data_IF_789905442373
#
_entry.id   IF_789905442373
#
_cell.length_a   1.000
_cell.length_b   1.000
_cell.length_c   1.000
_cell.angle_alpha   90.00
_cell.angle_beta   90.00
_cell.angle_gamma   90.00
#
_symmetry.space_group_name_H-M   'P 1'
#
loop_
_entity.id
_entity.type
_entity.pdbx_description
1 polymer ?
#
# COMPACT_ATOMS: atom_id res chain seq x y z
N UNK A 1 5.95 -20.55 -4.56
CA UNK A 1 4.91 -21.67 -4.82
C UNK A 1 5.31 -22.74 -3.54
N UNK A 2 6.21 -22.24 -2.37
CA UNK A 2 6.10 -23.05 -1.02
C UNK A 2 4.48 -22.56 -0.47
N UNK A 3 4.18 -21.14 -0.78
CA UNK A 3 2.78 -20.70 -0.17
C UNK A 3 1.62 -21.22 -0.69
N UNK A 4 1.68 -21.60 -1.99
CA UNK A 4 0.94 -22.34 -3.02
C UNK A 4 0.48 -23.32 -2.56
N UNK A 5 1.67 -24.36 -2.21
CA UNK A 5 1.63 -25.83 -1.82
C UNK A 5 1.18 -25.55 -0.16
N UNK A 6 1.34 -24.97 0.42
CA UNK A 6 0.68 -25.00 2.27
C UNK A 6 -0.73 -24.73 1.97
N UNK A 7 -1.20 -23.82 0.92
CA UNK A 7 -2.47 -23.67 0.74
C UNK A 7 -3.40 -24.77 0.08
N UNK A 8 -3.04 -25.55 -0.97
CA UNK A 8 -3.37 -26.51 -1.06
C UNK A 8 -3.44 -27.54 -0.02
N UNK A 9 -2.63 -27.99 1.00
CA UNK A 9 -2.58 -28.76 2.02
C UNK A 9 -3.89 -28.00 3.01
N UNK A 10 -3.95 -27.42 3.00
CA UNK A 10 -4.86 -26.63 4.12
C UNK A 10 -6.35 -26.85 3.20
N UNK A 11 -6.57 -26.41 2.01
CA UNK A 11 -7.78 -27.10 1.36
C UNK A 11 -8.09 -28.47 1.54
N UNK A 12 -7.16 -29.48 1.33
CA UNK A 12 -7.15 -30.79 1.14
C UNK A 12 -7.76 -31.38 3.24
N UNK A 13 -6.83 -30.65 3.71
CA UNK A 13 -7.60 -30.87 5.26
C UNK A 13 -8.44 -30.54 5.34
N UNK A 14 -9.29 -29.11 5.07
CA UNK A 14 -9.96 -28.68 5.54
C UNK A 14 -11.13 -28.85 5.02
N UNK A 15 -11.50 -29.78 3.76
CA UNK A 15 -11.97 -30.35 2.77
C UNK A 15 -12.77 -31.31 3.50
N UNK A 16 -11.68 -32.51 3.82
CA UNK A 16 -11.71 -33.75 4.16
C UNK A 16 -12.85 -33.53 5.35
N UNK A 17 -12.15 -32.77 6.15
CA UNK A 17 -12.94 -32.61 7.58
C UNK A 17 -14.65 -31.49 7.66
N UNK A 18 -14.29 -30.81 6.64
CA UNK A 18 -15.58 -29.80 6.75
C UNK A 18 -15.65 -29.68 4.93
N UNK A 19 -16.61 -30.12 4.48
CA UNK A 19 -17.08 -30.14 3.27
C UNK A 19 -18.12 -29.17 2.75
N UNK A 20 -18.38 -29.04 4.06
CA UNK A 20 -19.65 -27.96 3.49
C UNK A 20 -19.28 -26.05 3.77
N UNK A 21 -18.38 -26.35 4.57
CA UNK A 21 -18.16 -24.92 5.01
C UNK A 21 -16.65 -24.43 4.10
N UNK A 22 -16.97 -23.43 3.29
CA UNK A 22 -15.70 -22.71 2.46
C UNK A 22 -14.43 -22.13 3.55
N UNK A 23 -13.21 -22.46 3.21
CA UNK A 23 -12.35 -22.20 3.76
C UNK A 23 -11.98 -20.91 3.52
N UNK A 24 -11.59 -19.99 4.66
CA UNK A 24 -11.18 -19.17 5.46
C UNK A 24 -9.90 -19.17 5.55
N UNK A 25 -8.84 -18.31 4.94
CA UNK A 25 -7.34 -18.05 5.82
C UNK A 25 -6.65 -16.55 4.92
N UNK A 26 -5.79 -16.43 6.19
CA UNK A 26 -4.58 -15.43 6.11
C UNK A 26 -3.48 -15.81 5.75
N UNK A 27 -3.20 -15.25 4.41
CA UNK A 27 -1.39 -15.28 3.78
C UNK A 27 -0.78 -13.90 4.20
N UNK A 28 0.17 -14.35 5.37
CA UNK A 28 1.25 -13.03 5.57
C UNK A 28 2.50 -12.92 4.51
N UNK A 29 2.75 -12.64 3.78
CA UNK A 29 3.57 -12.40 2.74
C UNK A 29 4.14 -10.46 3.18
N UNK A 30 5.52 -10.20 3.55
CA UNK A 30 6.12 -9.44 3.65
C UNK A 30 5.85 -8.28 1.97
N UNK A 31 6.10 -7.57 2.10
CA UNK A 31 5.82 -6.65 1.28
C UNK A 31 7.10 -6.89 0.08
N UNK A 32 6.77 -6.23 -1.63
CA UNK A 32 7.60 -7.02 -2.57
C UNK A 32 7.88 -8.34 -3.21
N UNK A 33 7.13 -9.92 -1.88
CA UNK A 33 7.56 -10.93 -2.11
C UNK A 33 6.65 -11.43 -3.24
N UNK A 34 6.08 -10.71 -3.93
CA UNK A 34 4.79 -11.35 -5.37
C UNK A 34 3.89 -11.90 -4.81
N UNK A 35 3.02 -11.20 -4.10
CA UNK A 35 1.69 -11.42 -3.59
C UNK A 35 0.94 -11.43 -4.82
N UNK A 36 0.84 -10.53 -5.82
CA UNK A 36 0.24 -10.84 -7.17
C UNK A 36 0.62 -12.17 -7.81
N UNK A 37 1.67 -12.44 -7.89
CA UNK A 37 2.37 -13.44 -8.48
C UNK A 37 1.96 -14.97 -7.50
N UNK A 38 1.70 -14.98 -6.54
CA UNK A 38 1.22 -15.90 -5.61
C UNK A 38 -0.64 -15.93 -6.20
N UNK A 39 -1.21 -15.34 -6.36
CA UNK A 39 -2.61 -15.06 -6.37
C UNK A 39 -2.62 -15.76 -8.09
N UNK A 40 -1.34 -15.57 -8.71
CA UNK A 40 -1.97 -16.25 -10.05
C UNK A 40 -1.32 -17.95 -9.86
N UNK A 41 -0.79 -17.80 -8.98
CA UNK A 41 -0.49 -19.62 -8.78
C UNK A 41 -1.90 -20.06 -7.97
N UNK A 42 -2.23 -19.39 -6.83
CA UNK A 42 -3.66 -19.74 -6.52
C UNK A 42 -4.78 -19.83 -7.55
N UNK A 43 -5.24 -19.40 -8.25
CA UNK A 43 -6.38 -19.63 -9.33
C UNK A 43 -6.25 -20.93 -9.70
N UNK A 44 -4.70 -21.37 -10.30
CA UNK A 44 -4.83 -22.70 -10.88
C UNK A 44 -4.56 -24.18 -9.76
N UNK A 45 -3.94 -23.72 -8.63
CA UNK A 45 -4.59 -24.80 -7.76
C UNK A 45 -5.77 -25.30 -7.14
N UNK A 46 -6.19 -23.84 -6.56
CA UNK A 46 -7.98 -24.32 -6.11
C UNK A 46 -8.50 -24.39 -7.44
N UNK A 47 -8.52 -24.22 -8.60
CA UNK A 47 -9.04 -24.75 -10.19
C UNK A 47 -8.87 -26.20 -9.90
N UNK A 48 -7.43 -26.90 -10.16
CA UNK A 48 -7.20 -27.93 -9.92
C UNK A 48 -7.79 -29.00 -8.96
N UNK A 49 -7.57 -27.74 -7.58
CA UNK A 49 -8.44 -28.53 -6.92
C UNK A 49 -10.21 -29.12 -7.23
N UNK A 50 -11.15 -28.18 -7.30
CA UNK A 50 -12.19 -28.47 -7.58
C UNK A 50 -12.48 -29.13 -8.72
N UNK A 51 -11.99 -29.28 -9.92
CA UNK A 51 -12.16 -29.88 -11.13
C UNK A 51 -12.43 -31.29 -10.65
N UNK A 52 -11.76 -32.17 -10.45
CA UNK A 52 -12.32 -33.21 -9.75
C UNK A 52 -13.88 -33.80 -8.79
N UNK A 53 -14.01 -32.56 -8.33
CA UNK A 53 -15.30 -32.25 -7.67
C UNK A 53 -16.77 -31.58 -8.67
N UNK A 54 -16.08 -31.47 -9.78
CA UNK A 54 -17.31 -30.99 -11.26
C UNK A 54 -17.72 -29.88 -10.47
N UNK A 55 -16.56 -28.71 -9.29
CA UNK A 55 -17.31 -27.70 -9.63
C UNK A 55 -16.22 -26.18 -10.54
N UNK A 56 -16.94 -25.36 -10.96
CA UNK A 56 -16.38 -24.88 -11.72
C UNK A 56 -16.16 -23.37 -10.67
N UNK A 57 -14.30 -23.18 -10.78
CA UNK A 57 -14.14 -21.90 -10.18
C UNK A 57 -14.34 -20.36 -10.56
N UNK A 58 -14.27 -19.73 -9.69
CA UNK A 58 -14.54 -17.86 -10.19
C UNK A 58 -13.54 -17.38 -9.02
N UNK A 59 -12.90 -16.42 -9.85
CA UNK A 59 -11.71 -16.00 -8.78
C UNK A 59 -12.04 -14.25 -8.91
N UNK A 60 -11.99 -13.60 -7.61
CA UNK A 60 -12.41 -12.26 -8.01
C UNK A 60 -11.03 -11.96 -6.61
N UNK A 61 -10.34 -10.95 -7.53
CA UNK A 61 -9.03 -10.18 -6.96
C UNK A 61 -9.61 -8.82 -6.47
N UNK A 62 -9.59 -8.37 -4.89
CA UNK A 62 -10.09 -7.47 -4.39
C UNK A 62 -9.16 -6.42 -3.85
N UNK A 63 -8.60 -5.12 -4.57
CA UNK A 63 -7.95 -4.01 -4.40
C UNK A 63 -8.67 -2.79 -3.29
N UNK A 64 -7.91 -2.03 -2.74
CA UNK A 64 -8.35 -0.95 -2.14
C UNK A 64 -7.97 0.50 -3.20
N UNK A 65 -6.81 0.24 -3.84
CA UNK A 65 -6.30 1.11 -4.62
C UNK A 65 -6.45 1.27 -6.16
N UNK A 66 -6.45 2.32 -6.94
CA UNK A 66 -6.57 2.46 -8.00
C UNK A 66 -5.18 2.06 -8.79
N UNK A 67 -4.39 2.34 -8.18
CA UNK A 67 -2.98 2.13 -9.06
C UNK A 67 -2.60 0.68 -8.68
N UNK A 68 -2.98 -0.12 -7.50
CA UNK A 68 -2.81 -1.50 -7.16
C UNK A 68 -3.84 -2.05 -8.39
N UNK A 69 -4.71 -1.94 -8.87
CA UNK A 69 -5.73 -2.57 -9.83
C UNK A 69 -4.60 -2.75 -10.69
N UNK A 70 -4.36 -1.30 -11.68
CA UNK A 70 -3.83 -1.37 -12.78
C UNK A 70 -2.09 -2.73 -12.93
N UNK A 71 -1.67 -2.22 -11.75
CA UNK A 71 -0.38 -3.36 -11.83
C UNK A 71 -1.33 -4.76 -11.29
N UNK A 72 -1.81 -5.03 -10.59
CA UNK A 72 -2.93 -6.26 -10.62
C UNK A 72 -2.89 -7.42 -12.45
N UNK A 73 -3.61 -5.87 -12.62
CA UNK A 73 -4.23 -6.30 -14.10
C UNK A 73 -3.28 -6.77 -15.26
N UNK A 74 -1.79 -5.85 -15.56
CA UNK A 74 -0.42 -6.09 -15.69
C UNK A 74 0.29 -7.16 -16.12
N UNK A 75 0.19 -7.27 -14.38
CA UNK A 75 0.82 -8.61 -13.79
C UNK A 75 -0.04 -10.04 -14.04
N UNK A 76 -1.39 -10.23 -13.96
CA UNK A 76 -1.91 -11.17 -14.36
C UNK A 76 -1.68 -11.37 -15.98
N UNK A 77 -2.10 -10.58 -16.72
CA UNK A 77 -1.95 -10.80 -18.47
C UNK A 77 -0.20 -11.54 -18.78
N UNK A 78 0.58 -10.55 -18.17
CA UNK A 78 1.73 -11.42 -18.42
C UNK A 78 2.19 -12.69 -18.02
N UNK A 79 1.46 -13.21 -17.18
CA UNK A 79 1.21 -14.87 -16.98
C UNK A 79 0.24 -15.44 -17.65
N UNK A 80 -0.05 -14.78 -18.43
CA UNK A 80 -1.53 -15.53 -19.11
C UNK A 80 -3.22 -15.61 -18.51
N UNK A 81 -3.05 -14.81 -17.31
CA UNK A 81 -4.45 -14.79 -16.49
C UNK A 81 -5.26 -13.69 -16.82
N UNK A 82 -6.24 -13.72 -17.79
CA UNK A 82 -7.19 -12.61 -18.56
C UNK A 82 -7.88 -11.68 -17.20
N UNK A 83 -7.63 -10.45 -16.97
CA UNK A 83 -8.25 -10.17 -16.14
C UNK A 83 -9.60 -8.65 -16.00
N UNK A 84 -10.46 -8.72 -15.95
CA UNK A 84 -11.39 -8.02 -16.13
C UNK A 84 -11.93 -7.53 -15.06
N UNK A 85 -11.85 -5.98 -15.03
CA UNK A 85 -12.37 -5.18 -14.91
C UNK A 85 -13.67 -4.62 -14.60
N UNK A 86 -14.78 -4.44 -13.68
CA UNK A 86 -16.21 -4.14 -13.50
C UNK A 86 -16.06 -2.40 -13.80
N UNK A 87 -16.64 -2.01 -14.70
CA UNK A 87 -16.56 -0.48 -14.97
C UNK A 87 -16.97 0.50 -13.92
N UNK A 88 -18.53 -0.38 -13.55
CA UNK A 88 -19.50 -0.07 -13.14
C UNK A 88 -20.55 -0.96 -12.17
N UNK A 89 -21.31 -0.57 -11.35
CA UNK A 89 -21.95 -1.73 -10.83
C UNK A 89 -22.87 -2.63 -11.40
N UNK A 90 -23.63 -2.72 -12.81
CA UNK A 90 -24.07 -2.99 -13.52
C UNK A 90 -23.39 -4.51 -13.95
N UNK A 91 -21.94 -4.01 -14.36
CA UNK A 91 -20.90 -5.17 -15.12
C UNK A 91 -20.57 -5.62 -13.76
N UNK A 92 -20.40 -4.69 -12.30
CA UNK A 92 -20.13 -6.06 -11.42
C UNK A 92 -21.02 -6.80 -10.98
N UNK A 93 -22.71 -6.63 -11.05
CA UNK A 93 -23.47 -7.46 -10.90
C UNK A 93 -24.11 -8.38 -11.76
N UNK A 94 -23.50 -8.45 -13.08
CA UNK A 94 -23.59 -9.51 -14.31
C UNK A 94 -22.28 -10.54 -13.55
N UNK A 95 -21.12 -9.63 -13.59
CA UNK A 95 -19.99 -10.91 -13.17
C UNK A 95 -20.30 -11.89 -12.05
N UNK A 96 -21.03 -11.30 -11.37
CA UNK A 96 -21.58 -12.08 -9.55
C UNK A 96 -22.74 -12.83 -9.96
N UNK A 97 -23.19 -12.62 -10.87
CA UNK A 97 -24.65 -13.43 -11.31
C UNK A 97 -24.20 -15.05 -12.14
N UNK A 98 -23.47 -14.37 -13.14
CA UNK A 98 -23.20 -15.35 -14.22
C UNK A 98 -21.86 -16.60 -13.97
N UNK A 99 -22.61 -17.58 -13.49
CA UNK A 99 -21.72 -18.57 -13.81
C UNK A 99 -20.58 -19.08 -14.63
N UNK A 100 -20.91 -18.63 -16.22
CA UNK A 100 -20.12 -18.74 -17.03
C UNK A 100 -19.29 -18.22 -16.78
N UNK A 101 -17.69 -19.05 -16.91
CA UNK A 101 -16.28 -18.15 -16.95
C UNK A 101 -16.57 -17.50 -18.42
N UNK A 102 -16.26 -16.24 -18.98
CA UNK A 102 -16.63 -15.62 -19.91
C UNK A 102 -17.30 -16.71 -21.12
N UNK A 103 -17.67 -15.64 -22.04
CA UNK A 103 -18.32 -16.39 -23.67
C UNK A 103 -16.87 -16.36 -24.15
N UNK A 104 -16.02 -16.69 -24.92
CA UNK A 104 -15.46 -17.02 -25.98
C UNK A 104 -13.70 -16.79 -25.93
N UNK A 105 -13.63 -17.52 -25.24
CA UNK A 105 -12.32 -17.78 -24.75
C UNK A 105 -11.96 -19.41 -24.28
N UNK A 106 -11.50 -20.16 -25.44
CA UNK A 106 -11.66 -21.88 -25.42
C UNK A 106 -10.15 -21.49 -23.90
N UNK A 107 -10.85 -21.86 -23.05
CA UNK A 107 -9.43 -22.49 -21.83
C UNK A 107 -8.84 -21.59 -21.17
N UNK A 108 -8.44 -20.02 -21.24
CA UNK A 108 -7.70 -19.31 -20.76
C UNK A 108 -8.44 -18.97 -19.39
N UNK A 109 -7.42 -18.90 -18.31
CA UNK A 109 -7.97 -18.47 -17.17
C UNK A 109 -8.24 -16.90 -16.83
N UNK A 110 -9.39 -16.97 -15.43
CA UNK A 110 -9.97 -15.60 -15.90
C UNK A 110 -10.02 -15.25 -14.66
N UNK A 111 -10.04 -13.95 -14.06
CA UNK A 111 -9.71 -13.15 -13.06
C UNK A 111 -10.63 -12.11 -12.72
N UNK A 112 -11.68 -11.81 -11.68
CA UNK A 112 -11.87 -10.05 -12.04
C UNK A 112 -11.71 -9.74 -10.72
N UNK A 113 -10.92 -8.60 -11.14
CA UNK A 113 -10.33 -7.19 -10.61
C UNK A 113 -11.44 -6.63 -10.34
N UNK A 114 -11.88 -6.14 -8.59
CA UNK A 114 -12.50 -5.41 -8.41
C UNK A 114 -11.61 -4.43 -7.20
N UNK A 115 -11.97 -3.14 -7.87
CA UNK A 115 -11.59 -2.13 -6.65
C UNK A 115 -12.30 -1.77 -5.71
N UNK A 116 -12.66 -1.21 -4.67
CA UNK A 116 -13.42 -1.40 -3.57
C UNK A 116 -13.65 0.24 -3.34
N UNK A 117 -12.62 0.84 -3.45
CA UNK A 117 -13.60 2.18 -3.47
C UNK A 117 -14.10 3.01 -4.68
N UNK A 118 -14.66 2.13 -5.71
CA UNK A 118 -15.17 2.55 -6.71
C UNK A 118 -16.77 2.46 -6.48
N UNK A 119 -17.23 1.44 -5.58
CA UNK A 119 -18.19 0.85 -4.65
C UNK A 119 -18.90 1.56 -3.23
N UNK A 120 -17.80 2.37 -3.03
CA UNK A 120 -18.52 3.13 -0.93
C UNK A 120 -19.18 4.14 -1.26
N UNK A 121 -19.96 3.89 -0.07
CA UNK A 121 -20.93 4.74 -0.30
C UNK A 121 -20.10 6.32 0.15
N UNK A 122 -20.19 7.35 -0.90
CA UNK A 122 -19.71 8.84 0.03
C UNK A 122 -19.96 9.65 1.25
N UNK A 123 -21.13 8.85 1.60
CA UNK A 123 -21.34 9.06 3.57
C UNK A 123 -20.80 8.12 4.14
N UNK A 124 -20.27 6.60 3.75
CA UNK A 124 -19.63 6.06 5.03
C UNK A 124 -18.23 6.78 5.55
N UNK A 125 -18.10 7.69 6.54
CA UNK A 125 -16.56 7.80 7.12
C UNK A 125 -15.70 6.78 7.17
N UNK A 126 -14.75 6.90 6.84
CA UNK A 126 -13.68 6.09 7.37
C UNK A 126 -12.89 6.44 8.63
N UNK A 127 -13.34 5.75 9.53
CA UNK A 127 -12.99 5.89 11.07
C UNK A 127 -11.83 6.26 10.76
N UNK A 128 -10.88 6.28 9.87
CA UNK A 128 -9.44 6.00 10.15
C UNK A 128 -8.84 7.33 9.56
N UNK A 129 -9.54 8.17 8.61
CA UNK A 129 -8.78 9.29 7.46
C UNK A 129 -9.27 10.13 9.13
N UNK A 130 -7.82 11.05 8.76
CA UNK A 130 -8.36 12.29 9.58
C UNK A 130 -8.79 12.92 8.33
N UNK A 131 -9.65 14.34 8.52
CA UNK A 131 -10.55 14.24 7.64
C UNK A 131 -9.84 15.40 6.08
N UNK A 132 -8.72 14.87 6.06
CA UNK A 132 -8.15 15.89 4.85
C UNK A 132 -7.91 15.31 3.48
N UNK A 133 -8.85 13.99 3.43
CA UNK A 133 -8.50 13.14 1.80
C UNK A 133 -9.89 13.09 1.13
N UNK A 134 -10.18 14.30 0.99
CA UNK A 134 -10.86 14.02 0.03
C UNK A 134 -10.82 14.55 -1.16
N UNK A 135 -10.64 12.98 -2.04
CA UNK A 135 -10.11 12.58 -3.49
C UNK A 135 -11.23 14.05 -4.50
N UNK A 136 -10.65 15.18 -4.82
CA UNK A 136 -11.17 15.71 -5.33
C UNK A 136 -10.82 15.53 -6.84
N UNK A 137 -10.24 14.43 -7.26
CA UNK A 137 -9.52 13.90 -8.94
C UNK A 137 -10.63 13.30 -9.39
N UNK A 138 -12.05 12.54 -9.16
CA UNK A 138 -12.89 12.04 -9.86
C UNK A 138 -14.01 12.45 -9.61
N UNK A 139 -14.74 13.26 -10.58
CA UNK A 139 -15.93 13.90 -10.40
C UNK A 139 -17.14 13.01 -11.18
N UNK A 140 -16.75 11.14 -10.91
CA UNK A 140 -17.59 10.20 -11.06
C UNK A 140 -18.62 10.21 -10.05
N UNK A 141 -19.77 10.07 -9.89
CA UNK A 141 -20.82 9.09 -8.85
C UNK A 141 -19.97 8.48 -8.74
N UNK A 142 -19.86 8.26 -7.15
CA UNK A 142 -19.44 6.72 -6.77
C UNK A 142 -20.47 6.00 -6.61
N UNK A 143 -20.70 4.98 -7.45
CA UNK A 143 -22.13 4.15 -7.40
C UNK A 143 -21.90 3.61 -6.05
N UNK A 144 -23.39 3.04 -5.32
CA UNK A 144 -23.82 2.53 -4.26
C UNK A 144 -24.22 1.14 -4.87
N UNK A 145 -23.48 0.25 -4.37
CA UNK A 145 -24.11 -1.59 -4.23
C UNK A 145 -24.83 -1.55 -2.97
N UNK A 146 -26.05 -2.29 -2.72
CA UNK A 146 -26.72 -2.34 -1.78
C UNK A 146 -26.52 -3.99 -1.54
N UNK A 147 -26.14 -4.34 0.15
CA UNK A 147 -26.33 -5.67 0.19
C UNK A 147 -27.09 -6.23 -0.42
N UNK A 148 -28.57 -5.85 -0.55
CA UNK A 148 -29.86 -6.93 -1.28
C UNK A 148 -29.45 -6.52 -2.44
N UNK A 149 -29.07 -6.06 -3.18
CA UNK A 149 -28.46 -6.04 -4.60
C UNK A 149 -27.09 -7.40 -4.68
N UNK A 150 -26.54 -7.03 -4.01
CA UNK A 150 -24.86 -8.31 -3.70
C UNK A 150 -26.11 -9.72 -3.60
N UNK A 151 -26.84 -9.73 -2.63
CA UNK A 151 -27.59 -10.96 -2.56
C UNK A 151 -28.15 -11.51 -3.56
N UNK A 152 -28.88 -10.56 -3.93
CA UNK A 152 -29.58 -10.81 -5.16
C UNK A 152 -28.92 -11.50 -6.88
N UNK A 153 -28.04 -10.47 -6.08
CA UNK A 153 -26.52 -11.20 -7.85
C UNK A 153 -26.08 -12.25 -6.98
N UNK A 154 -25.76 -12.42 -6.20
CA UNK A 154 -24.72 -13.93 -5.99
C UNK A 154 -26.07 -14.97 -5.23
N UNK A 155 -26.60 -16.09 -6.18
CA UNK A 155 -27.54 -16.85 -6.08
C UNK A 155 -26.48 -18.14 -5.90
N UNK A 156 -26.96 -19.63 -4.59
CA UNK A 156 -26.65 -20.52 -4.56
C UNK A 156 -26.59 -20.74 -5.92
N UNK A 157 -25.82 -21.17 -6.28
CA UNK A 157 -25.04 -22.40 -7.40
C UNK A 157 -24.33 -23.17 -6.94
N UNK A 158 -24.54 -24.24 -7.10
CA UNK A 158 -23.98 -25.59 -6.31
C UNK A 158 -22.63 -26.50 -6.72
N UNK A 159 -22.78 -26.06 -8.41
CA UNK A 159 -21.75 -26.10 -9.38
C UNK A 159 -20.73 -25.13 -9.41
N UNK A 160 -20.72 -23.62 -8.76
CA UNK A 160 -20.02 -23.00 -8.96
C UNK A 160 -19.11 -22.70 -7.32
N UNK A 161 -18.07 -22.86 -7.00
CA UNK A 161 -17.09 -22.22 -6.17
C UNK A 161 -16.50 -20.91 -6.34
N UNK A 162 -17.01 -19.38 -5.87
CA UNK A 162 -16.77 -18.57 -5.56
C UNK A 162 -15.14 -18.46 -4.83
N UNK A 163 -14.02 -17.75 -5.31
CA UNK A 163 -12.80 -17.44 -4.56
C UNK A 163 -12.78 -15.92 -4.50
N UNK A 164 -12.79 -15.28 -3.55
CA UNK A 164 -12.04 -14.31 -3.04
C UNK A 164 -10.45 -14.31 -2.37
N UNK A 165 -9.94 -13.33 -3.44
CA UNK A 165 -8.50 -13.18 -2.94
C UNK A 165 -8.46 -11.37 -2.71
N UNK A 166 -8.03 -11.05 -1.50
CA UNK A 166 -8.21 -9.77 -1.05
C UNK A 166 -7.00 -9.36 -0.57
N UNK A 167 -6.61 -7.90 -1.17
CA UNK A 167 -5.07 -7.75 -0.87
C UNK A 167 -5.27 -6.53 0.11
N UNK A 168 -4.59 -6.48 1.11
CA UNK A 168 -4.02 -5.47 2.34
C UNK A 168 -5.34 -5.80 2.88
N UNK A 169 -6.25 -6.76 2.94
CA UNK A 169 -6.96 -6.94 3.91
C UNK A 169 -7.40 -6.51 5.53
N UNK A 170 -6.11 -5.86 5.81
CA UNK A 170 -6.04 -5.09 7.31
C UNK A 170 -6.83 -3.50 6.98
N UNK A 171 -6.65 -3.30 5.69
CA UNK A 171 -6.92 -1.69 5.83
C UNK A 171 -8.94 -1.34 5.16
N UNK A 172 -9.05 -2.58 4.86
CA UNK A 172 -10.21 -2.29 3.85
C UNK A 172 -11.52 -2.95 4.53
N UNK A 173 -11.65 -3.58 5.79
CA UNK A 173 -12.15 -4.58 5.96
C UNK A 173 -12.84 -3.19 7.71
N UNK A 174 -14.08 -2.38 7.57
CA UNK A 174 -14.76 -1.72 8.21
C UNK A 174 -16.05 -2.76 8.49
N UNK A 175 -16.37 -3.25 9.47
CA UNK A 175 -17.65 -4.42 9.72
C UNK A 175 -18.92 -3.65 9.93
N UNK A 176 -18.71 -2.60 9.39
CA UNK A 176 -20.02 -1.33 10.00
C UNK A 176 -20.76 -0.86 8.66
N UNK A 177 -20.73 -2.00 7.73
CA UNK A 177 -20.86 -0.94 6.66
C UNK A 177 -20.17 -0.92 5.04
N UNK A 178 -19.24 -1.18 4.85
CA UNK A 178 -18.69 -0.82 3.55
C UNK A 178 -19.26 -2.02 2.81
N UNK A 179 -18.81 -1.98 1.35
CA UNK A 179 -18.97 -2.33 0.07
C UNK A 179 -18.75 -4.25 0.36
N UNK A 180 -17.63 -3.50 0.74
CA UNK A 180 -16.32 -4.42 1.30
C UNK A 180 -16.58 -5.80 2.38
N UNK A 181 -17.57 -5.39 3.46
CA UNK A 181 -17.89 -6.17 4.24
C UNK A 181 -19.12 -6.91 3.76
N UNK A 182 -20.04 -6.36 2.91
CA UNK A 182 -21.34 -6.45 2.37
C UNK A 182 -20.84 -8.02 1.32
N UNK A 183 -20.02 -7.17 0.52
CA UNK A 183 -19.50 -8.48 -0.29
C UNK A 183 -18.96 -10.07 0.27
N UNK A 184 -18.30 -9.16 1.30
CA UNK A 184 -17.97 -10.81 1.99
C UNK A 184 -18.94 -11.66 2.77
N UNK A 185 -19.84 -10.47 3.21
CA UNK A 185 -21.08 -10.93 3.98
C UNK A 185 -22.26 -12.28 2.97
N UNK A 186 -22.22 -11.71 2.12
CA UNK A 186 -23.36 -11.87 0.79
C UNK A 186 -23.19 -13.49 0.35
N UNK A 187 -21.85 -13.60 0.42
CA UNK A 187 -21.94 -14.98 -0.16
C UNK A 187 -20.88 -15.58 1.05
N UNK A 188 -21.69 -16.88 1.75
CA UNK A 188 -21.28 -17.50 2.70
C UNK A 188 -20.56 -18.75 2.14
N UNK A 189 -20.86 -19.03 1.15
CA UNK A 189 -20.09 -20.78 0.01
C UNK A 189 -18.88 -20.03 0.12
N UNK A 190 -18.05 -18.99 -0.37
CA UNK A 190 -16.93 -18.40 -0.78
C UNK A 190 -16.24 -18.67 -0.23
N UNK A 191 -15.01 -19.28 -0.98
CA UNK A 191 -13.09 -19.56 -0.24
C UNK A 191 -13.02 -17.99 0.26
N UNK A 192 -12.14 -17.64 1.26
CA UNK A 192 -11.94 -16.43 1.08
C UNK A 192 -10.48 -16.43 1.88
N UNK A 193 -9.40 -15.27 1.09
CA UNK A 193 -8.12 -16.00 1.13
C UNK A 193 -8.03 -14.40 1.65
N UNK A 194 -7.35 -13.97 2.49
CA UNK A 194 -6.69 -12.34 2.65
C UNK A 194 -5.30 -12.32 2.44
N UNK A 195 -4.31 -11.45 2.26
CA UNK A 195 -3.51 -11.13 1.63
C UNK A 195 -2.74 -10.31 2.52
N UNK A 196 -1.85 -10.37 3.08
CA UNK A 196 -1.24 -8.79 4.12
C UNK A 196 0.23 -8.57 3.85
N UNK A 197 0.65 -7.56 3.63
CA UNK A 197 2.18 -7.28 3.87
C UNK A 197 2.63 -7.01 5.47
N UNK A 198 1.96 -6.71 6.20
CA UNK A 198 1.64 -6.94 7.76
C UNK A 198 1.72 -7.78 8.65
N UNK A 199 2.46 -8.13 9.52
CA UNK A 199 1.66 -8.80 10.32
C UNK A 199 0.54 -8.22 11.21
N UNK A 200 -0.46 -8.99 11.20
CA UNK A 200 -1.47 -8.74 12.49
C UNK A 200 -1.49 -8.65 13.68
N UNK A 201 -1.63 -7.62 14.24
CA UNK A 201 -1.22 -7.39 15.80
C UNK A 201 -2.12 -7.74 16.86
N UNK A 202 -1.65 -8.52 17.77
CA UNK A 202 -3.28 -8.71 18.61
C UNK A 202 -3.96 -7.37 19.62
N UNK A 203 -3.10 -6.51 19.48
CA UNK A 203 -3.33 -5.15 20.34
C UNK A 203 -4.15 -4.68 19.28
N UNK A 204 -4.67 -4.30 18.46
CA UNK A 204 -5.41 -3.80 16.74
C UNK A 204 -6.61 -4.25 17.00
N UNK A 205 -7.66 -3.61 17.15
CA UNK A 205 -9.27 -3.65 16.91
C UNK A 205 -9.24 -4.30 15.71
N UNK A 206 -8.84 -3.88 14.73
CA UNK A 206 -8.80 -3.82 13.04
C UNK A 206 -8.30 -5.01 12.80
N UNK A 207 -7.19 -5.37 13.48
CA UNK A 207 -6.64 -6.81 13.21
C UNK A 207 -7.28 -8.08 14.00
N UNK A 208 -8.01 -8.34 15.09
CA UNK A 208 -8.69 -8.55 15.78
C UNK A 208 -10.22 -9.15 14.28
N UNK A 209 -10.53 -8.11 13.85
CA UNK A 209 -11.82 -8.44 12.51
C UNK A 209 -10.90 -8.39 11.65
N UNK A 210 -9.55 -8.91 10.92
CA UNK A 210 -9.73 -9.30 10.37
C UNK A 210 -9.44 -10.99 10.58
N UNK A 211 -8.78 -11.34 11.60
CA UNK A 211 -8.82 -12.71 12.57
C UNK A 211 -10.19 -13.17 12.53
N UNK A 212 -10.98 -12.39 13.18
CA UNK A 212 -12.57 -13.31 13.23
C UNK A 212 -12.86 -13.67 11.71
N UNK A 213 -12.49 -12.53 10.79
CA UNK A 213 -13.48 -12.97 9.45
C UNK A 213 -12.54 -13.64 8.38
N UNK A 214 -11.28 -14.18 8.62
CA UNK A 214 -10.83 -14.71 7.55
C UNK A 214 -9.86 -16.01 8.23
N UNK A 215 -9.70 -15.87 9.80
CA UNK A 215 -9.38 -17.55 10.38
C UNK A 215 -8.26 -16.80 10.23
N UNK A 216 -7.26 -18.41 10.93
CA UNK A 216 -6.38 -18.41 10.70
C UNK A 216 -5.21 -18.10 9.87
N UNK A 217 -3.74 -18.23 10.03
CA UNK A 217 -2.71 -17.97 8.63
C UNK A 217 -2.77 -19.41 7.99
N UNK A 218 -2.78 -19.18 7.03
CA UNK A 218 -2.77 -20.34 5.65
C UNK A 218 -1.23 -20.33 5.28
N UNK A 219 -0.71 -19.10 5.09
CA UNK A 219 1.20 -19.34 5.28
C UNK A 219 1.73 -17.97 5.76
N UNK A 220 2.86 -17.87 6.49
CA UNK A 220 3.40 -16.61 6.59
C UNK A 220 5.14 -17.34 5.64
N UNK A 221 5.10 -15.58 5.64
CA UNK A 221 6.54 -15.77 5.10
C UNK A 221 7.05 -13.98 5.49
N UNK A 222 7.68 -14.03 6.58
CA UNK A 222 8.34 -12.87 7.40
C UNK A 222 9.29 -12.23 6.34
N UNK A 223 9.50 -11.16 7.34
CA UNK A 223 10.60 -10.13 6.52
C UNK A 223 11.86 -10.52 7.16
N UNK A 224 12.18 -11.17 8.15
CA UNK A 224 13.53 -11.89 8.33
C UNK A 224 13.57 -13.17 7.54
N UNK A 225 12.32 -14.30 7.05
CA UNK A 225 12.96 -15.18 5.78
C UNK A 225 13.21 -14.39 4.78
N UNK A 226 12.54 -13.32 4.00
CA UNK A 226 12.56 -12.56 3.07
C UNK A 226 14.19 -11.89 2.68
N UNK A 227 14.69 -11.39 4.12
CA UNK A 227 16.00 -11.32 3.98
C UNK A 227 17.03 -12.25 4.39
N UNK A 228 16.40 -13.21 4.68
CA UNK A 228 17.86 -14.41 4.78
C UNK A 228 17.81 -15.41 3.58
N UNK A 229 16.50 -15.23 2.70
CA UNK A 229 16.47 -15.53 1.04
C UNK A 229 16.77 -14.37 0.34
N UNK A 230 17.64 -13.48 0.80
CA UNK A 230 17.80 -11.98 -0.43
C UNK A 230 16.83 -11.36 -0.90
N UNK A 231 15.62 -11.67 -0.37
CA UNK A 231 14.80 -10.93 -1.25
C UNK A 231 14.55 -9.57 -1.24
N UNK A 232 14.49 -9.54 0.28
CA UNK A 232 14.61 -8.16 0.75
C UNK A 232 15.86 -7.50 1.46
N UNK A 233 16.29 -6.30 1.45
CA UNK A 233 17.25 -5.33 1.75
C UNK A 233 16.73 -5.57 3.63
N UNK A 234 18.49 -5.83 4.27
CA UNK A 234 18.20 -5.29 5.50
C UNK A 234 17.88 -4.07 5.99
N UNK A 235 16.98 -3.66 6.65
CA UNK A 235 16.46 -2.19 7.35
C UNK A 235 17.81 -2.06 8.08
N UNK A 236 18.31 -0.74 7.91
CA UNK A 236 19.40 -0.02 8.85
C UNK A 236 18.54 1.06 9.75
N UNK A 237 18.59 1.06 10.70
CA UNK A 237 18.24 2.16 11.77
C UNK A 237 19.21 3.60 11.86
N UNK A 238 19.42 3.98 11.65
CA UNK A 238 20.63 5.33 11.71
C UNK A 238 19.55 6.76 11.97
N UNK A 239 20.66 6.97 13.61
CA UNK A 239 20.32 7.64 14.22
C UNK A 239 20.68 9.18 14.08
N UNK A 240 20.24 10.45 13.92
CA UNK A 240 20.70 11.61 13.57
C UNK A 240 21.91 12.02 14.30
N UNK A 241 22.96 12.45 13.75
CA UNK A 241 23.98 12.62 14.56
C UNK A 241 23.67 13.66 15.25
N UNK A 242 24.69 13.42 16.56
CA UNK A 242 23.94 14.30 17.83
C UNK A 242 23.96 15.69 17.60
N UNK A 243 24.94 16.81 16.76
CA UNK A 243 25.15 17.95 16.49
C UNK A 243 23.59 18.27 15.81
N UNK A 244 23.24 17.37 14.84
CA UNK A 244 22.10 17.93 14.42
C UNK A 244 20.83 18.14 14.91
N UNK A 245 20.89 16.98 15.75
CA UNK A 245 20.06 16.51 16.72
C UNK A 245 19.99 17.97 17.87
N UNK A 246 20.63 18.02 18.22
CA UNK A 246 21.37 19.15 19.48
C UNK A 246 20.41 20.75 18.74
N UNK A 247 21.11 20.99 17.30
CA UNK A 247 20.50 22.12 16.10
C UNK A 247 19.08 22.10 15.99
N UNK A 248 18.72 20.83 15.75
CA UNK A 248 17.15 20.87 15.41
C UNK A 248 16.62 21.17 16.25
N UNK A 249 16.77 20.71 18.35
CA UNK A 249 16.46 20.71 19.76
C UNK A 249 16.33 22.03 19.91
N UNK A 250 17.83 22.96 19.52
CA UNK A 250 17.54 24.31 19.79
C UNK A 250 17.14 25.42 18.68
N UNK A 251 16.98 25.11 17.74
CA UNK A 251 15.69 25.60 16.90
C UNK A 251 14.56 25.64 17.35
N UNK A 252 13.69 24.44 17.62
CA UNK A 252 12.51 23.72 18.21
C UNK A 252 12.61 24.35 19.71
N UNK A 253 13.32 24.75 20.16
CA UNK A 253 12.81 25.62 21.94
C UNK A 253 13.19 27.19 21.04
N UNK A 254 13.86 27.37 20.77
CA UNK A 254 13.55 28.66 20.59
C UNK A 254 12.11 29.38 19.40
N UNK A 255 11.64 28.20 18.81
CA UNK A 255 10.36 28.58 18.25
C UNK A 255 9.50 28.72 19.32
N UNK A 256 9.60 27.28 20.09
CA UNK A 256 8.22 27.37 20.85
C UNK A 256 8.34 28.08 21.85
N UNK A 257 9.63 29.29 22.41
CA UNK A 257 9.30 30.47 22.87
C UNK A 257 9.34 31.17 22.42
N UNK A 258 8.64 31.64 21.21
CA UNK A 258 8.40 32.70 20.48
C UNK A 258 6.88 32.70 19.84
N UNK A 259 6.57 31.20 19.91
CA UNK A 259 4.98 31.04 19.10
C UNK A 259 4.29 31.36 20.48
N UNK A 260 3.77 32.20 20.64
CA UNK A 260 2.34 32.24 21.33
C UNK A 260 1.14 32.02 21.22
N UNK A 261 0.52 30.84 20.72
CA UNK A 261 -0.21 29.66 20.61
C UNK A 261 -0.55 29.00 22.20
N UNK A 262 -1.43 28.79 22.45
CA UNK A 262 -1.93 27.90 23.71
C UNK A 262 -2.11 26.94 22.96
N UNK A 263 -3.15 26.57 22.26
CA UNK A 263 -2.92 25.01 21.61
C UNK A 263 -1.66 24.22 20.82
N UNK A 264 -1.26 23.16 21.61
CA UNK A 264 -0.05 22.52 21.89
C UNK A 264 0.33 21.70 20.57
N UNK A 265 -1.03 21.33 19.67
CA UNK A 265 -1.01 20.84 18.53
C UNK A 265 -0.58 21.30 17.61
N UNK A 266 -1.63 23.32 17.76
CA UNK A 266 -1.44 23.90 16.53
C UNK A 266 0.29 24.43 16.41
N UNK A 267 0.65 24.50 17.64
CA UNK A 267 2.20 25.23 18.15
C UNK A 267 2.77 24.62 17.42
N UNK A 268 2.74 22.98 17.97
CA UNK A 268 3.92 22.28 17.48
C UNK A 268 3.77 21.93 15.86
N UNK A 269 2.81 22.17 14.61
CA UNK A 269 2.85 22.51 13.80
C UNK A 269 2.93 23.35 13.13
N UNK A 270 2.95 24.81 14.11
CA UNK A 270 3.76 26.05 13.60
C UNK A 270 4.77 25.37 13.73
N UNK A 271 5.67 25.26 14.42
CA UNK A 271 6.94 25.21 14.40
C UNK A 271 7.44 24.38 13.76
N UNK A 272 7.04 22.59 13.26
CA UNK A 272 7.19 22.75 11.92
C UNK A 272 7.53 22.97 10.53
N UNK A 273 6.29 24.13 10.52
CA UNK A 273 6.32 24.70 9.12
C UNK A 273 7.39 25.87 9.10
N UNK A 274 7.91 26.41 10.38
CA UNK A 274 8.61 27.77 10.35
C UNK A 274 9.98 27.27 9.82
N UNK A 275 10.28 28.41 8.69
CA UNK A 275 11.71 28.57 7.75
C UNK A 275 12.84 28.26 8.71
N UNK A 276 13.01 28.37 9.76
CA UNK A 276 14.12 28.33 10.47
C UNK A 276 14.48 26.37 10.93
N UNK A 277 13.53 25.92 11.18
CA UNK A 277 13.05 24.82 11.46
C UNK A 277 13.16 23.47 10.12
N UNK A 278 12.74 24.21 9.08
CA UNK A 278 12.82 23.40 7.75
C UNK A 278 14.16 23.21 7.41
N UNK A 279 14.60 24.53 6.70
CA UNK A 279 16.11 24.83 6.58
C UNK A 279 17.15 24.22 7.38
N UNK A 280 17.00 24.01 8.87
CA UNK A 280 18.00 23.18 9.63
C UNK A 280 17.82 21.44 9.06
N UNK A 281 16.86 21.51 8.99
CA UNK A 281 15.82 19.42 8.51
C UNK A 281 16.71 19.43 7.18
N UNK A 282 16.20 20.67 5.90
CA UNK A 282 16.84 20.32 4.07
C UNK A 282 18.52 19.93 4.76
N UNK A 283 19.10 20.84 5.58
CA UNK A 283 20.41 21.03 5.97
C UNK A 283 20.74 19.59 5.80
N UNK A 284 20.46 19.05 7.09
CA UNK A 284 20.85 17.93 7.15
C UNK A 284 20.55 16.42 5.95
N UNK A 285 19.85 16.57 5.55
CA UNK A 285 18.76 15.48 4.90
C UNK A 285 19.72 15.71 2.93
N UNK A 286 20.23 17.05 2.85
CA UNK A 286 21.37 17.49 2.02
C UNK A 286 22.47 16.56 1.93
N UNK A 287 22.64 17.26 3.32
CA UNK A 287 24.44 16.75 3.20
C UNK A 287 24.65 15.18 3.86
N UNK A 288 23.71 14.16 4.22
CA UNK A 288 23.64 12.89 4.71
C UNK A 288 23.89 12.01 3.11
N UNK A 289 22.64 12.39 2.46
CA UNK A 289 22.59 11.78 1.32
C UNK A 289 23.91 12.37 0.23
N UNK A 290 24.44 13.15 0.25
CA UNK A 290 25.59 13.63 -0.51
C UNK A 290 26.54 13.03 0.01
N UNK A 291 26.49 12.74 1.14
CA UNK A 291 27.70 12.11 1.97
C UNK A 291 27.20 10.67 1.83
N UNK A 292 26.27 9.88 1.65
CA UNK A 292 25.81 8.86 1.35
C UNK A 292 26.26 8.69 -0.36
N UNK A 293 26.45 8.97 -1.10
CA UNK A 293 26.55 8.65 -2.48
C UNK A 293 28.06 8.85 -2.41
N UNK A 294 28.53 9.87 -1.83
CA UNK A 294 29.91 10.01 -1.70
C UNK A 294 31.03 8.54 -1.26
N UNK A 295 30.23 7.80 -0.12
CA UNK A 295 30.17 6.88 0.73
C UNK A 295 30.03 5.28 -0.42
N UNK A 296 29.40 5.12 -1.03
CA UNK A 296 29.17 4.68 -2.27
C UNK A 296 29.21 5.24 -3.32
N UNK A 297 30.60 5.07 -3.91
CA UNK A 297 31.29 5.35 -5.31
C UNK A 297 30.54 6.10 -6.07
N UNK A 298 30.12 7.63 -5.54
CA UNK A 298 29.59 8.47 -5.92
C UNK A 298 28.30 8.21 -6.57
N UNK A 299 27.41 7.20 -6.47
CA UNK A 299 26.21 6.52 -7.36
C UNK A 299 25.09 7.50 -7.17
N UNK A 300 25.31 8.26 -7.84
CA UNK A 300 24.33 9.30 -8.47
C UNK A 300 22.57 8.72 -8.08
N UNK A 301 22.39 7.40 -8.88
CA UNK A 301 21.36 6.56 -8.71
C UNK A 301 20.55 6.15 -7.38
N UNK A 302 21.35 6.85 -6.12
CA UNK A 302 20.84 6.65 -5.18
C UNK A 302 19.87 7.82 -4.78
N UNK A 303 18.74 7.42 -4.66
CA UNK A 303 17.27 8.26 -3.76
C UNK A 303 17.22 8.19 -2.67
N UNK A 304 15.94 9.25 -2.33
CA UNK A 304 16.12 9.46 -1.36
C UNK A 304 14.26 10.02 -1.16
N UNK A 305 13.72 9.59 -0.06
CA UNK A 305 12.26 10.26 0.44
C UNK A 305 12.53 10.75 1.86
N UNK A 306 11.56 12.12 1.45
CA UNK A 306 11.53 12.79 3.34
C UNK A 306 9.55 12.61 3.86
N UNK A 307 9.19 12.01 4.30
CA UNK A 307 8.09 11.78 4.95
C UNK A 307 7.89 12.69 5.77
N UNK A 308 7.06 14.20 5.41
CA UNK A 308 7.05 15.53 6.01
C UNK A 308 5.59 15.61 7.11
N UNK A 309 5.96 16.14 8.32
CA UNK A 309 4.81 16.08 9.16
C UNK A 309 3.57 16.51 8.99
N UNK A 310 3.30 17.32 7.78
CA UNK A 310 2.18 18.39 7.33
C UNK A 310 2.44 18.24 5.93
N UNK A 311 1.39 18.65 4.66
CA UNK A 311 1.32 19.17 3.27
C UNK A 311 2.13 20.39 3.58
N UNK A 312 1.99 21.50 4.35
CA UNK A 312 2.49 22.33 4.14
C UNK A 312 4.07 22.18 4.70
N UNK A 313 4.62 21.51 5.60
CA UNK A 313 6.13 21.15 5.29
C UNK A 313 6.67 20.85 4.47
N UNK A 314 5.85 19.97 3.61
CA UNK A 314 6.46 19.30 2.39
C UNK A 314 6.78 20.18 1.04
N UNK A 315 4.97 20.81 0.88
CA UNK A 315 6.07 22.26 -0.20
C UNK A 315 6.54 23.33 0.59
N UNK A 316 6.76 23.61 1.32
CA UNK A 316 7.82 24.72 1.75
C UNK A 316 9.11 24.09 1.82
N UNK A 317 9.12 22.62 1.99
CA UNK A 317 10.76 21.87 2.32
C UNK A 317 11.19 21.97 0.35
N UNK A 318 10.04 21.87 -0.23
CA UNK A 318 10.73 21.69 -1.57
C UNK A 318 10.90 23.02 -2.29
N UNK A 319 10.33 24.46 -1.88
CA UNK A 319 10.44 25.39 -2.19
C UNK A 319 11.56 26.28 -1.63
N UNK A 320 12.11 25.59 -0.48
CA UNK A 320 12.98 26.14 -0.15
C UNK A 320 14.49 25.44 -0.50
N UNK A 321 14.58 24.32 -0.54
CA UNK A 321 15.40 22.94 -1.14
C UNK A 321 16.66 23.93 -2.10
N UNK A 322 16.58 24.53 -2.96
CA UNK A 322 17.72 24.80 -4.26
C UNK A 322 18.39 25.81 -3.19
N UNK A 323 17.79 26.62 -2.51
CA UNK A 323 18.15 27.78 -1.74
C UNK A 323 19.20 26.92 -0.69
N UNK A 324 18.85 26.15 0.04
CA UNK A 324 19.45 25.53 1.21
C UNK A 324 20.88 23.90 0.99
N UNK A 325 20.61 23.84 -0.43
CA UNK A 325 21.39 22.87 -0.86
C UNK A 325 22.79 24.00 -1.35
N UNK A 326 22.43 25.33 -2.12
CA UNK A 326 23.41 26.52 -2.35
C UNK A 326 24.30 26.66 -1.10
N UNK A 327 23.41 26.40 0.39
CA UNK A 327 24.37 27.26 1.35
C UNK A 327 25.21 25.53 2.16
N UNK A 328 24.45 24.56 1.72
CA UNK A 328 25.06 23.25 2.61
C UNK A 328 26.32 23.16 1.48
N UNK A 329 26.29 23.33 -0.01
CA UNK A 329 27.79 23.14 -0.83
C UNK A 329 28.70 24.65 -0.56
N UNK A 330 28.41 25.36 0.01
CA UNK A 330 29.27 26.73 0.60
C UNK A 330 29.48 26.38 1.60
N UNK A 331 29.29 25.77 2.97
CA UNK A 331 29.64 25.36 4.07
C UNK A 331 30.63 24.08 4.02
N UNK A 332 30.09 23.50 3.24
CA UNK A 332 30.74 21.48 3.21
C UNK A 332 31.71 21.18 2.13
N UNK A 333 32.67 22.54 1.11
CA UNK A 333 33.57 21.85 0.22
C UNK A 333 33.95 20.76 0.06
N UNK A 334 34.08 19.66 0.80
CA UNK A 334 34.44 18.23 0.86
C UNK A 334 33.43 17.70 0.29
N UNK A 335 32.35 17.73 0.14
CA UNK A 335 31.38 17.09 -0.09
C UNK A 335 31.35 17.21 -1.53
N UNK A 336 32.00 16.23 -2.94
CA UNK A 336 31.80 16.35 -4.26
C UNK A 336 30.98 15.69 -4.44
N UNK A 337 30.09 16.72 -5.69
CA UNK A 337 29.08 16.21 -6.32
C UNK A 337 29.33 16.70 -7.66
N UNK A 338 28.84 15.59 -8.44
CA UNK A 338 29.40 15.29 -10.27
C UNK A 338 27.61 16.67 -10.92
N UNK A 339 26.60 16.18 -10.02
CA UNK A 339 25.35 17.35 -10.29
C UNK A 339 24.58 18.09 -9.10
N UNK A 340 24.18 19.00 -9.03
CA UNK A 340 23.34 18.95 -7.95
C UNK A 340 21.93 18.18 -7.85
N UNK A 341 21.77 17.57 -6.30
CA UNK A 341 20.20 17.36 -6.31
C UNK A 341 19.02 17.94 -7.11
N UNK A 342 18.29 17.00 -7.59
CA UNK A 342 17.24 17.59 -7.76
C UNK A 342 15.69 17.11 -7.00
N UNK A 343 15.35 18.04 -6.43
CA UNK A 343 13.62 17.94 -5.46
C UNK A 343 12.67 17.98 -6.19
N UNK A 344 11.44 16.92 -5.94
CA UNK A 344 10.32 17.33 -6.25
C UNK A 344 8.93 16.84 -5.34
N UNK A 345 7.67 17.37 -4.89
CA UNK A 345 6.91 17.19 -4.44
C UNK A 345 5.65 16.37 -5.26
N UNK A 346 5.09 15.28 -4.18
CA UNK A 346 4.22 14.36 -4.60
C UNK A 346 3.10 14.67 -3.44
N UNK A 347 2.09 15.29 -3.82
CA UNK A 347 0.57 15.37 -2.59
C UNK A 347 -0.51 14.64 -3.54
N UNK A 348 -1.07 14.49 -2.84
CA UNK A 348 -2.85 13.98 -3.46
C UNK A 348 -3.76 15.15 -4.38
N UNK A 349 -2.84 16.64 -3.78
CA UNK A 349 -3.30 17.89 -4.29
C UNK A 349 -2.78 18.66 -5.27
N UNK A 350 -1.37 17.92 -5.43
CA UNK A 350 -0.86 18.18 -6.67
C UNK A 350 -1.24 17.83 -8.05
N UNK A 351 -0.58 19.19 -9.19
CA UNK A 351 -0.90 18.12 -10.79
C UNK A 351 0.34 17.46 -10.96
N UNK A 352 -0.06 16.60 -11.83
CA UNK A 352 1.05 16.09 -13.04
C UNK A 352 1.89 14.79 -11.48
N UNK A 353 0.90 14.37 -10.85
CA UNK A 353 1.46 13.38 -9.67
C UNK A 353 2.31 11.92 -10.50
N UNK A 354 1.61 11.39 -11.35
CA UNK A 354 1.74 10.47 -12.21
C UNK A 354 2.97 10.72 -12.94
N UNK A 355 3.30 11.86 -13.57
CA UNK A 355 4.64 12.14 -14.11
C UNK A 355 5.74 12.59 -13.13
N UNK A 356 5.78 13.68 -11.86
CA UNK A 356 6.19 13.19 -11.20
C UNK A 356 6.90 11.82 -10.61
N UNK A 357 5.75 11.29 -10.38
CA UNK A 357 6.32 9.79 -9.66
C UNK A 357 7.20 9.35 -10.55
N UNK A 358 6.90 8.94 -12.30
CA UNK A 358 7.61 8.58 -13.15
C UNK A 358 9.16 8.99 -13.36
N UNK A 359 9.32 10.57 -13.16
CA UNK A 359 10.22 10.84 -13.32
C UNK A 359 11.20 10.09 -11.63
N UNK A 360 10.36 10.10 -10.68
CA UNK A 360 11.64 9.51 -9.23
C UNK A 360 12.09 8.37 -9.76
N UNK A 361 10.80 7.49 -10.20
CA UNK A 361 11.27 5.99 -10.93
C UNK A 361 12.43 5.93 -11.52
N UNK A 362 12.33 6.87 -12.80
CA UNK A 362 13.11 6.55 -14.21
C UNK A 362 14.19 8.21 -14.28
N UNK A 363 13.92 9.14 -13.77
CA UNK A 363 14.88 10.03 -14.48
C UNK A 363 15.28 10.74 -12.94
N UNK A 364 15.88 11.75 -13.22
CA UNK A 364 16.74 12.37 -12.62
C UNK A 364 15.89 13.14 -11.09
N UNK A 365 14.74 13.31 -10.52
CA UNK A 365 14.73 13.42 -9.32
C UNK A 365 15.43 12.29 -8.27
N UNK A 366 15.95 13.18 -7.54
CA UNK A 366 16.99 12.93 -6.07
C UNK A 366 15.79 12.67 -4.96
N UNK A 367 15.27 13.42 -4.82
CA UNK A 367 14.64 13.66 -3.68
C UNK A 367 13.33 13.91 -3.86
N UNK A 368 12.28 13.22 -2.69
CA UNK A 368 10.67 14.06 -3.35
C UNK A 368 10.69 13.90 -1.52
N UNK A 369 9.69 15.10 -1.80
CA UNK A 369 8.81 15.49 -0.11
C UNK A 369 7.67 14.63 -0.25
N UNK A 370 7.06 13.90 0.55
CA UNK A 370 6.37 13.61 0.79
C UNK A 370 5.18 13.74 2.12
N UNK A 371 3.99 13.72 2.02
CA UNK A 371 2.96 13.64 3.37
C UNK A 371 2.62 12.07 3.32
N UNK A 372 1.88 11.75 2.87
CA UNK A 372 1.09 10.68 2.82
C UNK A 372 1.22 9.47 1.39
N UNK A 373 1.70 10.00 1.00
CA UNK A 373 1.50 9.38 -0.40
C UNK A 373 3.34 8.65 -0.55
N UNK A 374 2.82 7.79 -1.52
CA UNK A 374 4.31 6.89 -1.61
C UNK A 374 4.87 6.26 -0.62
N UNK A 375 3.84 5.77 0.45
CA UNK A 375 4.18 5.36 2.31
C UNK A 375 3.59 3.67 1.87
N UNK A 376 2.89 3.40 0.77
CA UNK A 376 2.26 1.94 0.45
C UNK A 376 2.30 2.10 -1.23
N UNK A 377 2.24 0.76 -1.37
CA UNK A 377 2.24 0.14 -2.62
C UNK A 377 3.40 0.70 -4.04
N UNK A 378 4.11 1.56 -3.03
CA UNK A 378 5.38 2.11 -4.20
C UNK A 378 6.60 1.20 -4.19
N UNK A 379 7.21 0.90 -5.41
CA UNK A 379 8.80 0.22 -5.57
C UNK A 379 9.58 0.88 -5.84
N UNK A 380 10.70 1.03 -5.71
CA UNK A 380 12.03 2.04 -6.08
C UNK A 380 13.28 0.93 -5.60
N UNK A 381 14.00 -0.03 -6.07
CA UNK A 381 15.17 -0.39 -5.82
C UNK A 381 16.17 0.81 -5.91
N UNK A 382 16.01 1.86 -6.40
CA UNK A 382 17.16 2.84 -5.89
C UNK A 382 16.93 3.87 -4.36
N UNK A 383 15.48 3.59 -3.89
CA UNK A 383 15.67 4.35 -2.87
C UNK A 383 16.33 3.74 -1.57
N UNK A 384 17.26 4.33 -0.97
CA UNK A 384 18.03 4.08 0.08
C UNK A 384 18.13 4.82 1.32
N UNK A 385 17.15 6.01 1.14
CA UNK A 385 17.29 6.56 2.10
C UNK A 385 15.82 7.27 2.66
N UNK A 386 15.59 6.79 3.99
CA UNK A 386 13.99 7.06 3.78
C UNK A 386 14.25 7.98 5.38
N UNK A 387 13.60 9.48 5.37
CA UNK A 387 14.08 10.41 6.29
C UNK A 387 12.76 10.74 6.70
N UNK A 388 12.19 10.03 8.32
CA UNK A 388 10.84 10.56 8.95
C UNK A 388 10.65 11.52 9.77
N UNK A 389 9.51 12.54 9.29
CA UNK A 389 10.00 13.45 10.21
C UNK A 389 8.47 13.85 10.86
N UNK A 390 7.60 12.08 11.27
CA UNK A 390 6.28 12.59 11.86
C UNK A 390 6.57 11.09 12.61
N UNK A 391 5.90 10.93 13.61
CA UNK A 391 5.40 9.84 14.19
C UNK A 391 4.57 9.00 12.92
N UNK A 392 4.86 7.88 12.54
CA UNK A 392 4.38 6.73 11.88
C UNK A 392 3.52 5.58 12.59
N UNK A 393 2.46 5.76 12.44
CA UNK A 393 1.58 4.35 12.79
C UNK A 393 2.59 3.01 12.71
N UNK A 394 2.55 1.97 13.35
CA UNK A 394 3.15 1.05 13.43
C UNK A 394 2.58 -0.18 11.84
N UNK A 395 1.92 0.12 11.47
CA UNK A 395 1.92 -0.42 10.03
C UNK A 395 2.06 0.58 8.90
N UNK A 396 2.10 1.48 9.36
CA UNK A 396 2.26 3.08 8.33
C UNK A 396 4.23 3.10 8.18
N UNK A 397 4.63 2.34 9.20
CA UNK A 397 6.05 2.29 9.26
C UNK A 397 6.42 1.08 8.76
N UNK A 398 5.55 0.20 8.98
CA UNK A 398 6.56 -0.78 8.33
C UNK A 398 6.06 -0.91 6.85
N UNK A 399 5.25 -0.67 6.04
CA UNK A 399 4.73 -0.31 5.23
C UNK A 399 5.79 0.79 4.62
N UNK A 400 5.85 1.85 4.52
CA UNK A 400 7.29 3.20 4.23
C UNK A 400 8.56 2.22 4.41
N UNK A 401 8.87 1.34 5.25
CA UNK A 401 10.36 0.50 5.33
C UNK A 401 10.12 -0.61 4.04
N UNK A 402 9.72 -0.93 3.91
CA UNK A 402 9.53 -2.37 3.51
C UNK A 402 9.66 -2.07 2.09
N UNK A 403 10.30 -1.25 1.35
CA UNK A 403 10.69 -0.06 -0.43
C UNK A 403 11.88 -0.62 -0.79
#
# INVERSE_FOLDING_TARGET
MFASLNVLKELQKHYETNPKDPLKGIIWHTQGSGKTALTYHLTKIIRDFFNPLNKKTKFYFIVDRLDLLEQAKSEFLKRGLEAHEPKNKEELNQKLKNPRVFDGTQGNDEIVVVNIQRFKDPNERDSNENNENKDLSNNKPKEIVSKTELQEAIKDDHDLQRVFIIDEAHRSYDPKGCFYANLIECDKTAIKIALTGTPLLEDNAQDKATKNTFGNYLHTYSYTESIKDKHTLKLQLESIETSYKEKLQEVYRLLQESITIEDTKIKKEAIFNDERYINAMLSYVIRDLLNFRQLNDHNENLKAMVVCSSSTQAKKANEFFNEVQEEVLRNHPNLKILNKLKSDLILHDEQEVKEKIYSFKHEDTDIVFVYNMLLTGFDLPNLKRLYIHRKLDKHNLLQALAR
#
